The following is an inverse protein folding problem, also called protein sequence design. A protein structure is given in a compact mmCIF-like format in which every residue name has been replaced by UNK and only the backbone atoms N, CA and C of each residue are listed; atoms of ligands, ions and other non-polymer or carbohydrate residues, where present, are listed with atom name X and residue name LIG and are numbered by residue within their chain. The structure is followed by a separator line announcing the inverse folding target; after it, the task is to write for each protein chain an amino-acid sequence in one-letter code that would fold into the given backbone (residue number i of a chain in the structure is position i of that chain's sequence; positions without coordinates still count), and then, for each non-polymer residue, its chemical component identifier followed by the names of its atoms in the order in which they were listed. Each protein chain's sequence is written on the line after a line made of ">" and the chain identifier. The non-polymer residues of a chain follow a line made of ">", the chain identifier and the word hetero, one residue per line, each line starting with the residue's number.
data_IF_543886283508
#
_entry.id   IF_543886283508
#
_cell.length_a   1.000
_cell.length_b   1.000
_cell.length_c   1.000
_cell.angle_alpha   90.00
_cell.angle_beta   90.00
_cell.angle_gamma   90.00
#
_symmetry.space_group_name_H-M   'P 1'
#
loop_
_entity.id
_entity.type
_entity.pdbx_description
1 polymer ?
#
# COMPACT_ATOMS: atom_id res chain seq x y z
N UNK A 1 -61.61 9.88 0.67
CA UNK A 1 -60.86 9.57 0.28
C UNK A 1 -60.34 8.17 0.54
N UNK A 2 -60.45 7.05 -0.19
CA UNK A 2 -60.15 5.72 0.19
C UNK A 2 -59.21 5.91 0.39
N UNK A 3 -58.58 4.63 1.95
CA UNK A 3 -57.23 4.52 1.65
C UNK A 3 -56.51 3.44 0.90
N UNK A 4 -55.61 3.89 0.45
CA UNK A 4 -54.13 3.17 -0.73
C UNK A 4 -53.94 1.81 0.39
N UNK A 5 -54.49 0.52 -0.09
CA UNK A 5 -53.80 -0.64 0.50
C UNK A 5 -51.91 -0.95 0.95
N UNK A 6 -51.77 -0.87 2.19
CA UNK A 6 -50.49 -1.08 2.62
C UNK A 6 -49.80 -2.45 1.77
N UNK A 7 -48.95 -2.76 1.02
CA UNK A 7 -48.35 -3.38 0.19
C UNK A 7 -47.18 -4.23 1.06
N UNK A 8 -47.67 -5.18 2.52
CA UNK A 8 -46.29 -5.90 3.24
C UNK A 8 -45.42 -6.20 2.03
N UNK A 9 -44.12 -5.85 2.25
CA UNK A 9 -43.07 -6.62 1.82
C UNK A 9 -42.79 -8.11 1.53
N UNK A 10 -42.35 -8.73 0.86
CA UNK A 10 -42.14 -10.01 0.70
C UNK A 10 -41.60 -10.18 1.60
N UNK A 11 -41.04 -11.33 1.98
CA UNK A 11 -39.99 -11.64 2.86
C UNK A 11 -39.01 -12.81 1.92
N UNK A 12 -38.02 -11.68 1.85
CA UNK A 12 -36.93 -12.58 1.33
C UNK A 12 -36.19 -13.27 1.55
N UNK A 13 -36.63 -14.92 1.28
CA UNK A 13 -35.89 -15.73 1.49
C UNK A 13 -34.64 -15.76 1.07
N UNK A 14 -33.63 -16.06 1.92
CA UNK A 14 -32.22 -16.51 1.81
C UNK A 14 -32.16 -17.91 1.14
N UNK A 15 -31.51 -18.38 0.27
CA UNK A 15 -31.52 -19.84 -0.53
C UNK A 15 -30.65 -20.23 0.48
N UNK A 16 -31.49 -21.61 1.06
CA UNK A 16 -30.85 -22.36 2.18
C UNK A 16 -29.47 -23.04 1.20
N UNK A 17 -28.50 -22.94 2.23
CA UNK A 17 -27.16 -23.89 1.60
C UNK A 17 -27.24 -25.21 0.72
N UNK A 18 -26.73 -25.29 -0.32
CA UNK A 18 -26.98 -26.82 -0.69
C UNK A 18 -26.12 -27.61 0.39
N UNK A 19 -26.69 -28.86 0.72
CA UNK A 19 -26.21 -29.96 1.11
C UNK A 19 -25.04 -30.60 0.71
N UNK A 20 -23.78 -30.01 1.66
CA UNK A 20 -22.56 -30.31 1.76
C UNK A 20 -22.08 -31.78 1.04
N UNK A 21 -21.61 -32.30 -0.04
CA UNK A 21 -21.13 -33.82 -0.42
C UNK A 21 -20.79 -34.84 0.95
N UNK A 22 -21.35 -35.67 1.00
CA UNK A 22 -20.86 -36.69 1.81
C UNK A 22 -19.65 -37.35 1.15
N UNK A 23 -18.14 -37.20 1.70
CA UNK A 23 -17.70 -37.75 0.93
C UNK A 23 -16.51 -39.14 1.40
N UNK A 24 -15.65 -39.85 0.60
CA UNK A 24 -15.22 -40.62 1.41
C UNK A 24 -13.58 -40.97 1.29
N UNK A 25 -12.90 -40.12 2.61
CA UNK A 25 -11.42 -39.95 2.59
C UNK A 25 -10.66 -41.24 1.74
N UNK A 26 -10.94 -42.27 2.11
CA UNK A 26 -9.83 -43.47 1.65
C UNK A 26 -10.14 -43.09 -0.17
N UNK A 27 -10.99 -43.00 -0.90
CA UNK A 27 -11.38 -42.91 -2.23
C UNK A 27 -11.45 -41.78 -2.71
N UNK A 28 -11.49 -40.50 -2.20
CA UNK A 28 -11.82 -38.78 -2.93
C UNK A 28 -11.33 -38.52 -1.80
N UNK A 29 -11.56 -36.65 -2.43
CA UNK A 29 -10.90 -35.44 -1.76
C UNK A 29 -12.12 -34.53 -2.16
N UNK A 30 -12.56 -33.97 -1.13
CA UNK A 30 -13.20 -32.61 -1.29
C UNK A 30 -11.95 -31.41 -2.06
N UNK A 31 -11.75 -30.42 -3.06
CA UNK A 31 -11.07 -29.15 -2.76
C UNK A 31 -12.29 -27.91 -2.85
N UNK A 32 -12.18 -27.60 -2.04
CA UNK A 32 -12.59 -26.30 -1.87
C UNK A 32 -11.61 -24.95 -1.88
N UNK A 33 -12.27 -23.90 -2.27
CA UNK A 33 -11.79 -22.67 -2.94
C UNK A 33 -11.84 -21.54 -1.98
N UNK A 34 -11.42 -21.17 -1.29
CA UNK A 34 -11.57 -19.90 -0.37
C UNK A 34 -11.43 -18.28 -0.76
N UNK A 35 -11.96 -17.69 -0.86
CA UNK A 35 -11.90 -16.59 -1.01
C UNK A 35 -11.22 -15.39 -0.32
N UNK A 36 -10.62 -14.04 -0.47
CA UNK A 36 -9.76 -13.55 0.34
C UNK A 36 -10.61 -12.44 1.55
N UNK A 37 -11.86 -13.33 1.26
CA UNK A 37 -13.00 -12.21 2.81
C UNK A 37 -12.88 -13.73 3.55
N UNK A 38 -12.80 -15.35 2.84
CA UNK A 38 -12.97 -16.25 3.66
C UNK A 38 -14.09 -17.42 3.73
N UNK A 39 -14.92 -16.70 2.47
CA UNK A 39 -15.94 -17.46 1.91
C UNK A 39 -15.69 -18.60 0.80
N UNK A 40 -16.75 -19.46 1.18
CA UNK A 40 -16.40 -20.57 -0.03
C UNK A 40 -16.84 -20.29 -1.27
N UNK A 41 -16.00 -20.57 -2.68
CA UNK A 41 -16.53 -20.00 -3.90
C UNK A 41 -17.09 -21.30 -4.12
N UNK A 42 -18.41 -21.51 -3.61
CA UNK A 42 -19.02 -22.75 -4.09
C UNK A 42 -19.34 -23.43 -5.45
N UNK A 43 -19.16 -22.78 -6.60
CA UNK A 43 -18.99 -22.99 -7.66
C UNK A 43 -17.79 -23.39 -7.77
N UNK A 44 -16.78 -23.75 -7.28
CA UNK A 44 -15.03 -24.01 -7.72
C UNK A 44 -15.20 -25.47 -6.74
N UNK A 45 -15.86 -25.52 -5.79
CA UNK A 45 -15.91 -27.02 -5.09
C UNK A 45 -15.99 -28.21 -6.52
N UNK A 46 -15.06 -28.94 -6.48
CA UNK A 46 -14.90 -30.06 -6.54
C UNK A 46 -14.61 -31.62 -5.57
N UNK A 47 -14.81 -32.51 -6.79
CA UNK A 47 -14.46 -34.01 -5.82
C UNK A 47 -13.68 -34.38 -6.53
N UNK A 48 -12.25 -35.24 -6.29
CA UNK A 48 -11.72 -35.76 -6.98
C UNK A 48 -11.27 -37.20 -6.44
N UNK A 49 -11.21 -38.51 -7.13
CA UNK A 49 -10.83 -39.95 -6.69
C UNK A 49 -9.18 -39.48 -6.84
N UNK A 50 -8.71 -40.38 -5.82
CA UNK A 50 -7.19 -40.63 -5.93
C UNK A 50 -6.06 -41.07 -7.47
N UNK A 51 -5.24 -40.21 -7.79
CA UNK A 51 -5.16 -40.46 -9.15
C UNK A 51 -5.73 -39.88 -10.53
N UNK A 52 -6.56 -39.02 -9.80
CA UNK A 52 -7.40 -38.13 -10.50
C UNK A 52 -6.75 -36.81 -11.06
N UNK A 53 -6.68 -35.89 -11.60
CA UNK A 53 -6.12 -34.48 -12.09
C UNK A 53 -7.07 -33.79 -12.20
N UNK A 54 -7.07 -32.52 -12.11
CA UNK A 54 -7.62 -31.04 -12.16
C UNK A 54 -7.01 -29.93 -12.44
N UNK A 55 -7.40 -29.35 -13.89
CA UNK A 55 -6.60 -27.96 -14.08
C UNK A 55 -7.24 -26.92 -12.49
N UNK A 56 -6.54 -26.41 -11.85
CA UNK A 56 -6.95 -25.45 -10.97
C UNK A 56 -7.27 -24.37 -11.47
N UNK A 57 -8.83 -23.81 -11.04
CA UNK A 57 -9.16 -22.47 -11.62
C UNK A 57 -8.18 -21.34 -11.63
N UNK A 58 -8.71 -20.58 -12.29
CA UNK A 58 -8.06 -19.20 -11.99
C UNK A 58 -8.46 -18.52 -10.34
N UNK A 59 -8.11 -17.47 -10.45
CA UNK A 59 -8.63 -16.67 -9.00
C UNK A 59 -10.21 -16.08 -9.59
N UNK A 60 -10.94 -15.78 -8.78
CA UNK A 60 -12.20 -15.55 -9.44
C UNK A 60 -12.33 -13.93 -9.50
N UNK A 61 -10.98 -12.96 -8.55
CA UNK A 61 -11.18 -11.61 -8.15
C UNK A 61 -10.26 -11.60 -9.14
N UNK A 62 -9.84 -10.66 -10.15
CA UNK A 62 -9.03 -10.15 -11.26
C UNK A 62 -7.75 -9.37 -11.08
N UNK A 63 -7.90 -8.90 -9.57
CA UNK A 63 -7.34 -7.53 -8.96
C UNK A 63 -6.40 -9.16 -8.55
N UNK A 64 -6.64 -9.56 -7.74
CA UNK A 64 -6.16 -10.64 -7.16
C UNK A 64 -4.59 -11.32 -7.92
N UNK A 65 -3.28 -11.65 -7.30
CA UNK A 65 -2.35 -12.61 -8.04
C UNK A 65 -3.16 -14.45 -8.10
N UNK A 66 -2.82 -14.89 -9.42
CA UNK A 66 -3.64 -15.66 -9.76
C UNK A 66 -3.03 -16.72 -9.39
N UNK A 67 -3.02 -17.02 -7.86
CA UNK A 67 -2.13 -17.63 -6.85
C UNK A 67 -3.16 -18.19 -6.11
N UNK A 68 -3.30 -19.87 -5.57
CA UNK A 68 -3.80 -20.43 -4.42
C UNK A 68 -2.78 -21.14 -3.46
N UNK A 69 -2.94 -20.52 -2.09
CA UNK A 69 -2.53 -20.83 -1.11
C UNK A 69 -2.90 -22.25 -0.65
N UNK A 70 -1.82 -23.46 -0.15
CA UNK A 70 -2.70 -24.36 0.82
C UNK A 70 -2.64 -24.35 2.45
N UNK A 71 -2.07 -22.58 2.83
CA UNK A 71 -1.95 -22.30 3.94
C UNK A 71 -2.75 -21.30 4.35
N UNK A 72 -3.64 -21.05 4.91
CA UNK A 72 -4.42 -19.93 4.97
C UNK A 72 -3.71 -18.56 5.71
N UNK A 73 -3.48 -18.68 7.04
CA UNK A 73 -2.59 -17.54 7.36
C UNK A 73 -1.29 -17.35 7.33
N UNK A 74 -0.52 -18.36 6.40
CA UNK A 74 0.69 -17.80 6.25
C UNK A 74 1.14 -16.76 4.89
N UNK A 75 2.07 -16.36 4.72
CA UNK A 75 1.93 -15.12 3.82
C UNK A 75 2.15 -15.81 2.80
N UNK A 76 2.07 -15.14 1.47
CA UNK A 76 2.00 -16.02 -0.11
C UNK A 76 3.47 -16.08 0.04
N UNK A 77 4.48 -15.18 0.18
CA UNK A 77 5.77 -15.85 0.18
C UNK A 77 6.14 -16.84 1.13
N UNK A 78 5.54 -17.60 2.25
CA UNK A 78 5.78 -18.06 2.62
C UNK A 78 4.99 -19.97 2.60
N UNK A 79 4.31 -19.86 2.27
CA UNK A 79 3.20 -20.54 2.10
C UNK A 79 3.31 -20.96 0.69
N UNK A 80 2.97 -22.54 0.84
CA UNK A 80 2.62 -23.56 -0.47
C UNK A 80 1.65 -23.04 -1.17
N UNK A 81 2.44 -22.67 -2.82
CA UNK A 81 1.24 -21.89 -3.59
C UNK A 81 1.29 -22.78 -5.23
N UNK A 82 -0.06 -22.87 -5.64
CA UNK A 82 0.22 -23.48 -6.75
C UNK A 82 -1.26 -22.79 -7.68
N UNK A 83 -0.60 -22.19 -9.10
CA UNK A 83 -1.05 -21.22 -10.14
C UNK A 83 -2.64 -21.36 -10.56
N UNK A 84 -3.32 -20.62 -10.66
CA UNK A 84 -4.30 -21.11 -11.84
C UNK A 84 -4.19 -21.27 -12.82
N UNK A 85 -4.67 -22.64 -13.74
CA UNK A 85 -4.52 -22.94 -14.97
C UNK A 85 -3.57 -24.12 -14.81
N UNK A 86 -2.78 -24.58 -13.46
CA UNK A 86 -2.10 -25.28 -13.30
C UNK A 86 -2.55 -26.71 -13.24
N UNK A 87 -1.87 -27.95 -13.75
CA UNK A 87 -2.39 -29.35 -13.15
C UNK A 87 -2.24 -29.64 -12.30
N UNK A 88 -3.18 -29.80 -11.17
CA UNK A 88 -2.87 -30.81 -9.89
C UNK A 88 -3.28 -32.05 -10.12
N UNK A 89 -2.71 -33.12 -9.70
CA UNK A 89 -3.04 -34.64 -9.91
C UNK A 89 -2.99 -35.21 -8.00
N UNK A 90 -3.98 -35.31 -7.50
CA UNK A 90 -4.03 -36.09 -6.36
C UNK A 90 -3.64 -37.48 -6.54
N UNK A 91 -2.26 -37.47 -5.70
CA UNK A 91 -1.67 -38.74 -5.32
C UNK A 91 -1.25 -38.71 -3.86
N UNK A 92 -1.54 -40.52 -3.39
CA UNK A 92 -1.07 -40.43 -1.56
C UNK A 92 0.34 -40.54 -1.87
N UNK A 93 0.24 -39.68 -0.22
CA UNK A 93 2.30 -40.07 -0.19
C UNK A 93 2.76 -38.43 -0.53
N UNK A 94 2.46 -37.76 -1.49
CA UNK A 94 2.57 -36.75 -1.43
C UNK A 94 3.23 -35.74 -0.24
N UNK A 95 4.13 -34.22 -0.11
CA UNK A 95 4.26 -33.75 0.98
C UNK A 95 3.03 -32.78 1.57
N UNK A 96 2.18 -32.42 -0.06
CA UNK A 96 0.83 -31.24 0.56
C UNK A 96 0.15 -32.09 0.56
N UNK A 97 -0.43 -33.50 1.04
CA UNK A 97 -1.65 -34.32 1.62
C UNK A 97 -1.39 -34.08 2.91
N UNK A 98 -0.37 -33.41 3.47
CA UNK A 98 -0.89 -33.01 5.18
C UNK A 98 -1.53 -31.69 5.36
N UNK A 99 -2.17 -30.82 4.47
CA UNK A 99 -3.33 -30.15 3.99
C UNK A 99 -4.47 -30.78 4.25
N UNK A 100 -4.94 -32.05 3.17
CA UNK A 100 -6.08 -32.75 3.67
C UNK A 100 -6.68 -33.28 4.81
N UNK A 101 -7.36 -32.23 5.20
CA UNK A 101 -7.91 -32.66 6.93
C UNK A 101 -9.71 -33.34 6.45
N UNK A 102 -9.83 -34.59 6.84
CA UNK A 102 -11.04 -34.97 7.14
C UNK A 102 -11.48 -35.56 5.67
N UNK A 103 -10.42 -35.48 4.20
CA UNK A 103 -10.70 -35.44 2.56
C UNK A 103 -11.34 -34.44 2.69
N UNK A 104 -10.74 -32.91 3.18
CA UNK A 104 -11.22 -32.00 2.47
C UNK A 104 -9.62 -31.16 2.42
N UNK A 105 -9.24 -30.79 0.83
CA UNK A 105 -8.42 -29.81 0.39
C UNK A 105 -8.80 -28.14 0.52
N UNK A 106 -8.22 -27.43 1.15
CA UNK A 106 -8.95 -26.04 1.04
C UNK A 106 -7.96 -25.26 0.34
N UNK A 107 -8.39 -24.75 -0.86
CA UNK A 107 -7.37 -23.61 -1.37
C UNK A 107 -7.66 -22.02 -1.04
N UNK A 108 -7.08 -21.13 -0.87
CA UNK A 108 -7.29 -20.27 0.14
C UNK A 108 -6.51 -19.19 -0.86
N UNK A 109 -7.69 -17.92 -1.42
CA UNK A 109 -7.09 -16.77 -2.48
C UNK A 109 -5.85 -15.77 -1.68
N UNK A 110 -5.35 -15.27 -2.00
CA UNK A 110 -4.50 -14.30 -1.36
C UNK A 110 -5.10 -13.16 -0.87
N UNK A 111 -4.84 -12.72 0.23
CA UNK A 111 -5.73 -11.51 1.18
C UNK A 111 -5.34 -10.21 0.87
N UNK A 112 -6.48 -9.85 0.87
CA UNK A 112 -6.73 -8.57 1.09
C UNK A 112 -6.31 -7.62 2.15
N UNK A 113 -5.20 -6.91 1.89
CA UNK A 113 -4.87 -6.51 2.97
C UNK A 113 -4.79 -4.47 3.16
N UNK A 114 -4.78 -4.00 4.55
CA UNK A 114 -4.89 -2.66 4.51
C UNK A 114 -3.46 -2.07 4.56
N UNK A 115 -3.36 -1.11 3.37
CA UNK A 115 -2.10 -0.11 3.56
C UNK A 115 -2.85 1.27 4.61
N UNK A 116 -2.00 1.60 5.74
CA UNK A 116 -3.25 3.30 6.34
C UNK A 116 -1.91 3.91 6.21
N UNK A 117 -2.00 5.34 5.73
CA UNK A 117 -1.37 6.24 5.23
C UNK A 117 -1.10 7.55 6.45
N UNK A 118 -0.64 7.80 7.49
CA UNK A 118 -0.96 8.81 8.37
C UNK A 118 0.07 9.51 8.42
N UNK A 119 0.08 10.68 9.02
CA UNK A 119 0.79 11.72 9.60
C UNK A 119 1.56 11.37 10.45
N UNK A 120 2.96 11.90 10.54
CA UNK A 120 4.10 10.97 10.90
C UNK A 120 4.03 11.38 12.90
N UNK A 121 2.88 12.08 13.37
CA UNK A 121 2.48 11.86 14.90
C UNK A 121 1.29 10.30 15.08
N UNK A 122 0.64 10.08 14.24
CA UNK A 122 0.07 8.79 13.89
C UNK A 122 -0.93 8.96 14.52
N UNK A 123 -1.64 9.99 14.45
CA UNK A 123 -2.66 10.44 15.09
C UNK A 123 -3.84 11.16 13.89
N UNK A 124 -3.23 10.77 12.89
CA UNK A 124 -4.65 10.85 11.70
C UNK A 124 -4.26 10.39 10.16
N UNK A 125 -4.87 9.63 9.70
CA UNK A 125 -4.51 9.21 8.30
C UNK A 125 -5.15 10.30 7.38
N UNK A 126 -4.28 10.26 6.59
CA UNK A 126 -4.70 11.21 5.52
C UNK A 126 -6.18 10.67 4.46
N UNK A 127 -6.89 11.88 4.16
CA UNK A 127 -8.28 11.67 3.26
C UNK A 127 -7.30 11.10 1.97
N UNK A 128 -8.38 9.83 1.51
CA UNK A 128 -7.51 8.44 0.69
C UNK A 128 -6.80 7.99 1.20
N UNK A 129 -5.87 8.10 2.51
CA UNK A 129 -4.62 7.08 2.69
C UNK A 129 -5.19 5.97 3.35
N UNK A 130 -6.77 5.26 2.99
CA UNK A 130 -6.57 3.99 3.34
C UNK A 130 -6.26 3.17 2.02
N UNK A 131 -5.69 2.68 1.27
CA UNK A 131 -5.45 1.61 0.50
C UNK A 131 -5.77 -0.20 0.95
N UNK A 132 -6.49 -0.71 0.19
CA UNK A 132 -7.10 -2.30 -0.30
C UNK A 132 -5.97 -3.04 -1.36
N UNK A 133 -5.65 -3.73 -0.76
CA UNK A 133 -4.15 -3.98 -1.65
C UNK A 133 -4.15 -5.82 -1.86
N UNK A 134 -4.05 -6.56 -2.19
CA UNK A 134 -3.76 -7.83 -2.26
C UNK A 134 -2.42 -7.90 -2.04
N UNK A 135 -1.97 -8.98 -0.92
CA UNK A 135 -0.66 -9.55 -0.69
C UNK A 135 0.10 -10.13 -2.23
N UNK A 136 1.17 -9.61 -2.23
CA UNK A 136 1.95 -9.25 -3.45
C UNK A 136 1.76 -8.36 -4.61
N UNK A 137 1.23 -7.96 -4.54
CA UNK A 137 0.37 -7.09 -5.37
C UNK A 137 1.11 -5.46 -4.78
N UNK A 138 1.71 -4.40 -6.04
CA UNK A 138 2.28 -3.42 -5.25
C UNK A 138 1.26 -2.33 -5.11
N UNK A 139 1.54 -1.58 -4.10
CA UNK A 139 1.46 -0.21 -3.74
C UNK A 139 2.48 1.02 -3.94
N UNK A 140 1.45 2.23 -4.33
CA UNK A 140 1.94 3.13 -4.81
C UNK A 140 1.99 3.99 -3.56
N UNK A 141 3.12 4.55 -2.56
CA UNK A 141 3.07 5.49 -1.51
C UNK A 141 3.43 6.42 -1.91
N UNK A 142 2.22 7.22 -2.22
CA UNK A 142 1.69 8.35 -2.45
C UNK A 142 2.67 9.92 -1.73
N UNK A 143 3.10 10.94 -3.13
CA UNK A 143 3.07 12.29 -1.52
C UNK A 143 2.10 12.73 -1.58
N UNK A 144 2.11 13.37 -0.02
CA UNK A 144 0.53 13.66 0.50
C UNK A 144 1.38 15.51 0.82
N UNK A 145 1.05 16.36 -0.43
CA UNK A 145 1.55 17.75 -0.28
C UNK A 145 0.67 18.76 0.45
N UNK A 146 1.42 19.42 1.75
CA UNK A 146 1.06 20.09 2.43
C UNK A 146 1.81 21.34 2.36
N UNK A 147 1.07 22.77 2.48
CA UNK A 147 2.12 23.91 2.22
C UNK A 147 2.70 24.19 3.17
N UNK A 148 2.23 24.35 4.57
CA UNK A 148 3.28 23.91 5.67
C UNK A 148 4.53 23.11 5.73
N UNK A 149 4.39 21.75 4.93
CA UNK A 149 5.62 21.06 5.59
C UNK A 149 6.55 20.71 3.74
N UNK A 150 6.95 20.15 3.86
CA UNK A 150 7.65 19.29 2.60
C UNK A 150 8.37 17.88 3.83
N UNK A 151 7.65 17.59 2.11
CA UNK A 151 7.14 15.83 2.39
C UNK A 151 9.01 15.41 2.43
N UNK A 152 9.48 14.11 2.59
CA UNK A 152 10.90 13.45 2.23
C UNK A 152 10.48 11.73 2.04
N UNK A 153 9.46 11.49 2.22
CA UNK A 153 9.26 9.88 2.07
C UNK A 153 8.69 9.81 3.19
N UNK A 154 8.22 8.21 3.45
CA UNK A 154 7.43 6.99 4.44
C UNK A 154 8.76 6.70 5.27
N UNK A 155 8.03 6.28 6.24
CA UNK A 155 8.50 5.15 7.23
C UNK A 155 7.59 4.42 7.63
N UNK A 156 7.54 3.25 8.36
CA UNK A 156 6.91 2.06 9.12
C UNK A 156 6.74 2.61 10.62
N UNK A 157 7.55 3.26 10.80
CA UNK A 157 8.24 3.38 12.37
C UNK A 157 7.42 4.88 12.98
N UNK A 158 6.41 4.75 13.70
CA UNK A 158 5.54 6.11 14.24
C UNK A 158 6.76 7.26 14.91
N UNK A 159 6.44 8.60 14.25
CA UNK A 159 7.26 9.51 14.60
C UNK A 159 8.92 9.39 15.09
N UNK A 160 9.11 8.33 13.73
CA UNK A 160 10.23 8.71 13.03
C UNK A 160 10.67 9.65 12.13
N UNK A 161 12.08 10.52 12.27
CA UNK A 161 11.90 10.78 11.06
C UNK A 161 13.13 10.54 9.98
N UNK A 162 13.72 8.91 10.12
CA UNK A 162 14.43 8.07 8.88
C UNK A 162 13.50 8.25 7.80
N UNK A 163 14.03 8.19 7.04
CA UNK A 163 13.03 7.76 5.68
C UNK A 163 13.40 6.41 5.22
N UNK A 164 12.55 5.51 5.02
CA UNK A 164 12.81 3.89 4.70
C UNK A 164 11.93 3.57 3.18
N UNK A 165 11.06 4.82 2.73
CA UNK A 165 10.62 4.71 1.86
C UNK A 165 10.56 5.69 0.84
N UNK A 166 10.90 5.73 -0.30
CA UNK A 166 10.40 7.52 -0.78
C UNK A 166 9.58 7.83 -1.70
N UNK A 167 9.06 9.26 -1.77
CA UNK A 167 7.59 9.44 -2.05
C UNK A 167 7.42 8.70 -3.49
N UNK A 168 6.20 8.44 -3.83
CA UNK A 168 6.02 7.65 -4.87
C UNK A 168 6.57 6.81 -5.61
N UNK A 169 7.14 6.00 -3.94
CA UNK A 169 8.08 4.58 -4.55
C UNK A 169 6.85 3.34 -4.44
N UNK A 170 7.22 1.73 -5.18
CA UNK A 170 6.50 0.99 -5.01
C UNK A 170 6.57 0.21 -3.66
N UNK A 171 5.71 -0.03 -3.19
CA UNK A 171 5.98 -1.04 -1.85
C UNK A 171 5.15 -2.33 -2.32
N UNK A 172 5.93 -3.35 -2.11
CA UNK A 172 5.28 -4.70 -2.06
C UNK A 172 4.51 -5.15 -1.25
N UNK A 173 3.51 -5.28 -0.96
CA UNK A 173 2.43 -5.54 0.28
C UNK A 173 2.68 -7.08 0.58
N UNK A 174 2.76 -7.29 1.99
CA UNK A 174 3.00 -8.34 2.47
C UNK A 174 2.06 -8.47 3.78
N UNK A 175 1.47 -7.72 3.63
CA UNK A 175 0.36 -7.73 4.84
C UNK A 175 -0.33 -6.24 5.41
N UNK A 176 -1.18 -6.35 6.07
CA UNK A 176 -1.93 -4.94 7.23
C UNK A 176 -0.26 -4.13 7.21
N UNK A 177 -0.44 -2.69 7.08
CA UNK A 177 0.63 -2.10 7.11
C UNK A 177 0.17 -0.61 7.54
N UNK A 178 1.13 0.12 8.49
CA UNK A 178 0.77 1.44 8.81
C UNK A 178 2.38 2.31 8.01
N UNK A 179 2.10 3.31 7.47
CA UNK A 179 3.01 4.15 6.61
C UNK A 179 2.57 5.90 7.29
N UNK A 180 3.86 6.02 7.58
CA UNK A 180 3.87 7.68 8.69
C UNK A 180 4.67 8.38 7.47
N UNK A 181 4.44 9.37 6.96
CA UNK A 181 5.29 10.31 6.39
C UNK A 181 6.24 11.02 7.14
N UNK A 182 7.44 11.34 6.80
CA UNK A 182 8.61 12.04 7.02
C UNK A 182 8.60 13.45 6.47
N UNK A 183 8.18 14.30 7.51
CA UNK A 183 8.12 15.69 7.04
C UNK A 183 8.87 16.57 7.88
N UNK A 184 9.26 18.08 7.17
CA UNK A 184 9.76 19.06 7.93
C UNK A 184 8.62 20.15 7.64
N UNK A 185 8.80 21.33 8.86
CA UNK A 185 8.02 22.68 8.95
C UNK A 185 8.74 22.90 7.49
N UNK A 186 7.90 23.53 6.48
CA UNK A 186 8.59 24.38 5.41
C UNK A 186 8.98 25.35 5.74
N UNK A 187 10.19 25.97 5.40
CA UNK A 187 10.52 27.55 5.64
C UNK A 187 11.14 28.33 4.16
N UNK A 188 10.58 29.39 4.27
CA UNK A 188 11.09 30.20 3.02
C UNK A 188 12.48 30.56 3.07
N UNK A 189 13.51 30.44 2.17
CA UNK A 189 14.91 31.40 2.50
C UNK A 189 14.98 32.14 0.87
N UNK A 190 14.82 33.48 1.56
CA UNK A 190 14.51 34.64 0.60
C UNK A 190 16.37 35.17 0.13
N UNK A 191 16.83 35.32 -1.19
CA UNK A 191 17.56 36.00 -1.61
C UNK A 191 17.99 37.64 -1.73
N UNK A 192 18.30 38.25 -1.11
CA UNK A 192 17.65 39.73 -1.41
C UNK A 192 19.34 40.83 -1.99
N UNK A 193 19.12 41.56 -2.72
CA UNK A 193 20.06 42.62 -3.09
C UNK A 193 20.58 43.61 -2.30
N UNK A 194 21.77 44.00 -1.61
CA UNK A 194 22.10 44.74 -0.56
C UNK A 194 22.75 46.00 -1.42
N UNK A 195 21.94 46.32 -1.83
CA UNK A 195 21.87 47.70 -2.86
C UNK A 195 21.41 49.10 -2.51
N UNK A 196 21.24 49.09 -0.69
CA UNK A 196 20.69 50.18 -0.09
C UNK A 196 19.14 50.61 -0.13
N UNK A 197 18.57 51.47 -0.41
CA UNK A 197 17.02 52.28 -0.36
C UNK A 197 15.94 50.94 -1.10
N UNK A 198 16.61 50.43 -2.41
CA UNK A 198 15.47 49.33 -2.48
C UNK A 198 16.37 48.01 -2.92
N UNK A 199 15.80 47.33 -1.80
CA UNK A 199 15.95 45.72 -1.78
C UNK A 199 14.88 44.87 -2.48
N UNK A 200 15.70 44.40 -3.97
CA UNK A 200 14.99 43.45 -4.75
C UNK A 200 15.34 42.29 -4.00
N UNK A 201 14.07 41.37 -4.45
CA UNK A 201 14.46 39.77 -4.13
C UNK A 201 14.80 39.08 -5.03
N UNK A 202 15.74 38.31 -5.66
CA UNK A 202 15.78 37.58 -6.60
C UNK A 202 15.41 36.37 -6.11
N UNK A 203 13.97 36.35 -6.34
CA UNK A 203 12.86 35.34 -6.81
C UNK A 203 13.50 33.91 -6.77
N UNK A 204 14.12 33.85 -8.04
CA UNK A 204 14.71 32.95 -8.76
C UNK A 204 15.84 32.12 -8.35
N UNK A 205 16.08 32.61 -7.52
CA UNK A 205 17.07 32.06 -6.22
C UNK A 205 16.44 31.75 -4.86
N UNK A 206 15.36 31.89 -4.58
CA UNK A 206 14.55 31.64 -3.32
C UNK A 206 14.71 30.09 -3.44
N UNK A 207 15.05 29.68 -2.00
CA UNK A 207 14.17 28.16 -1.99
C UNK A 207 13.58 27.87 -0.20
N UNK A 208 12.58 26.97 -0.80
CA UNK A 208 12.12 26.62 0.39
C UNK A 208 12.56 25.10 0.51
N UNK A 209 12.98 24.75 2.09
CA UNK A 209 13.65 24.22 2.68
C UNK A 209 12.88 23.37 4.26
N UNK A 210 13.37 22.28 4.38
CA UNK A 210 12.87 21.54 5.40
C UNK A 210 13.47 22.58 7.16
N UNK A 211 12.63 23.23 7.59
CA UNK A 211 13.09 22.98 9.29
C UNK A 211 14.60 22.10 9.47
N UNK A 212 15.66 22.84 9.62
CA UNK A 212 16.96 22.23 10.63
C UNK A 212 17.72 21.31 9.38
N UNK A 213 17.37 21.82 8.06
CA UNK A 213 18.47 21.45 7.11
C UNK A 213 19.33 22.34 6.77
N UNK A 214 20.21 22.19 5.75
CA UNK A 214 21.33 23.03 5.49
C UNK A 214 20.87 23.70 3.98
N UNK A 215 21.27 25.33 3.88
CA UNK A 215 20.91 25.80 2.72
C UNK A 215 21.96 25.51 2.03
N UNK A 216 22.20 25.32 0.59
CA UNK A 216 23.01 25.79 -0.24
C UNK A 216 22.88 26.86 -0.57
N UNK A 217 24.15 28.01 -0.45
CA UNK A 217 24.05 28.95 -0.64
C UNK A 217 24.23 29.31 -2.30
N UNK A 218 23.72 29.71 -3.11
CA UNK A 218 23.87 29.91 -4.54
C UNK A 218 24.83 31.13 -4.67
N UNK A 219 25.27 30.85 -6.22
CA UNK A 219 26.07 32.19 -6.60
C UNK A 219 25.33 33.25 -6.56
N UNK A 220 26.59 34.62 -5.89
CA UNK A 220 25.80 35.98 -6.23
C UNK A 220 26.11 36.41 -7.73
N UNK A 221 24.81 36.80 -8.06
CA UNK A 221 24.12 37.56 -9.16
C UNK A 221 25.35 38.41 -9.83
N UNK A 222 26.29 38.51 -10.81
CA UNK A 222 26.86 39.46 -10.92
C UNK A 222 26.15 41.03 -11.21
N UNK A 223 26.32 42.21 -11.09
CA UNK A 223 26.10 43.12 -11.20
C UNK A 223 27.05 43.96 -11.59
N UNK A 224 27.04 44.94 -13.14
CA UNK A 224 28.07 45.82 -13.23
C UNK A 224 28.42 46.88 -12.19
N UNK A 225 29.76 46.82 -12.37
CA UNK A 225 30.13 48.22 -10.70
C UNK A 225 30.43 47.57 -9.14
N UNK A 226 30.29 46.63 -9.20
CA UNK A 226 30.08 46.06 -7.95
C UNK A 226 30.98 44.31 -8.11
N UNK A 227 31.83 44.31 -6.86
CA UNK A 227 32.19 43.26 -6.78
C UNK A 227 31.49 42.24 -5.66
N UNK A 228 30.68 40.73 -5.99
CA UNK A 228 29.99 40.03 -4.88
C UNK A 228 31.17 39.40 -4.10
N UNK A 229 30.83 39.82 -2.72
CA UNK A 229 31.55 39.31 -1.72
C UNK A 229 31.11 38.04 -1.25
N UNK A 230 29.86 37.70 -1.34
CA UNK A 230 28.93 36.64 -0.91
C UNK A 230 27.68 37.01 -0.41
N UNK A 231 27.19 36.17 0.59
CA UNK A 231 25.95 36.08 1.29
C UNK A 231 25.94 36.96 2.78
N UNK A 232 25.01 37.71 3.49
CA UNK A 232 25.04 37.96 4.84
C UNK A 232 23.70 37.92 5.09
N UNK A 233 23.05 37.54 6.37
CA UNK A 233 21.98 37.28 7.25
C UNK A 233 22.07 39.03 6.89
N UNK A 234 22.76 40.33 7.24
CA UNK A 234 22.61 41.24 8.10
C UNK A 234 22.33 41.94 6.27
N UNK A 235 21.01 42.78 6.47
CA UNK A 235 21.10 44.35 5.47
C UNK A 235 21.80 45.36 6.22
N UNK A 236 22.62 45.74 4.73
CA UNK A 236 23.70 46.33 4.81
C UNK A 236 24.88 46.17 4.99
N UNK A 237 25.18 44.67 5.01
CA UNK A 237 26.40 43.55 5.63
C UNK A 237 27.88 44.84 4.70
N UNK A 238 28.76 45.04 5.54
CA UNK A 238 29.99 45.06 4.32
C UNK A 238 30.91 44.39 4.30
N UNK A 239 30.67 43.02 5.00
CA UNK A 239 31.20 41.84 4.72
C UNK A 239 30.43 40.70 4.79
N UNK A 240 31.01 39.74 3.77
CA UNK A 240 30.34 38.57 3.81
C UNK A 240 30.09 37.41 4.99
N UNK A 241 28.82 37.11 5.25
CA UNK A 241 29.05 35.79 6.36
C UNK A 241 29.25 34.94 5.36
N UNK A 242 28.86 34.11 4.72
CA UNK A 242 28.54 32.97 3.80
C UNK A 242 29.28 33.37 2.69
N UNK A 243 30.80 32.81 2.13
CA UNK A 243 31.19 32.52 0.72
C UNK A 243 30.80 31.97 -0.06
N UNK A 244 30.46 32.00 -1.29
CA UNK A 244 30.02 30.95 -2.52
C UNK A 244 31.15 30.33 -2.90
#
# INVERSE_FOLDING_TARGET
>A
ETPIPSVTPALSVTPTPAPTPTINPEKEVMLRFIDGEGNECEQLRTVLEWNESLILPNVPDSQAPDLWKLEKDEKLNDAITLKGGDLLTLKKGESWNIFIQNGILNFYMPKKCTISLYNNSGTGVFPNGILQVYETNTAILPDMPYSKYINYGWTDTKGSSEVKYDLNSEYTVLGDTNFYIVRRTALQVNFMTNTGASNSNFTSLNQKIGKGLTVKMPEVPAKTGYQALGWSKSKNATKATYKV
#
